data_IF_249869841859
#
_entry.id   IF_249869841859
#
_cell.length_a   1.000
_cell.length_b   1.000
_cell.length_c   1.000
_cell.angle_alpha   90.00
_cell.angle_beta   90.00
_cell.angle_gamma   90.00
#
_symmetry.space_group_name_H-M   'P 1'
#
loop_
_entity.id
_entity.type
_entity.pdbx_description
1 polymer ?
#
# COMPACT_ATOMS: atom_id res chain seq x y z
N UNK A 1 -12.50 -7.39 13.58
CA UNK A 1 -11.78 -6.72 13.41
C UNK A 1 -10.45 -7.33 12.17
N UNK A 2 -10.09 -6.95 10.99
CA UNK A 2 -9.25 -7.10 9.85
C UNK A 2 -7.32 -7.26 10.87
N UNK A 3 -6.15 -7.73 10.27
CA UNK A 3 -5.30 -7.49 10.88
C UNK A 3 -4.78 -6.59 10.24
N UNK A 4 -5.04 -5.70 8.97
CA UNK A 4 -4.41 -4.59 8.66
C UNK A 4 -4.98 -3.47 9.40
N UNK A 5 -6.47 -3.73 10.38
CA UNK A 5 -7.13 -2.58 11.23
C UNK A 5 -6.41 -3.07 12.81
N UNK A 6 -5.82 -3.72 12.72
CA UNK A 6 -5.21 -4.17 14.33
C UNK A 6 -3.78 -3.49 14.01
N UNK A 7 -3.28 -3.82 13.00
CA UNK A 7 -1.93 -3.35 12.49
C UNK A 7 -1.63 -1.41 13.17
N UNK A 8 -2.73 -1.08 12.15
CA UNK A 8 -2.94 0.54 11.74
C UNK A 8 -2.88 0.99 13.00
N UNK A 9 -3.76 0.55 13.76
CA UNK A 9 -4.11 0.94 15.39
C UNK A 9 -2.66 1.15 16.56
N UNK A 10 -2.04 -0.16 16.19
CA UNK A 10 -0.39 -0.40 16.79
C UNK A 10 0.08 1.10 15.63
N UNK A 11 0.26 1.26 15.10
CA UNK A 11 1.10 2.31 13.92
C UNK A 11 0.58 3.95 14.22
N UNK A 12 -0.39 4.12 14.37
CA UNK A 12 -1.24 5.34 14.59
C UNK A 12 -0.58 5.98 16.64
N UNK A 13 -0.87 4.54 17.72
CA UNK A 13 -0.49 4.66 18.53
C UNK A 13 0.90 4.66 18.73
N UNK A 14 1.88 4.41 17.95
CA UNK A 14 3.17 4.46 17.64
C UNK A 14 3.37 6.16 17.29
N UNK A 15 3.00 6.61 16.33
CA UNK A 15 2.80 7.71 16.02
C UNK A 15 2.68 9.04 16.47
N UNK A 16 1.63 8.86 17.59
CA UNK A 16 1.05 9.92 19.20
C UNK A 16 1.94 9.92 19.60
N UNK A 17 3.18 8.73 19.94
CA UNK A 17 4.54 8.87 20.92
C UNK A 17 5.83 9.39 20.20
N UNK A 18 6.30 10.07 21.59
CA UNK A 18 7.62 10.72 21.42
C UNK A 18 8.52 10.03 20.21
N UNK A 19 8.52 8.71 20.63
CA UNK A 19 8.89 7.49 19.84
C UNK A 19 9.00 7.70 18.65
N UNK A 20 7.80 8.28 17.70
CA UNK A 20 7.20 8.40 16.77
C UNK A 20 8.62 8.63 15.18
N UNK A 21 9.14 9.95 15.85
CA UNK A 21 10.48 10.27 15.02
C UNK A 21 11.47 9.32 14.50
N UNK A 22 12.37 8.87 15.83
CA UNK A 22 13.08 7.73 15.64
C UNK A 22 12.39 6.44 14.50
N UNK A 23 11.22 6.29 14.84
CA UNK A 23 10.59 5.21 14.97
C UNK A 23 10.43 5.02 13.21
N UNK A 24 10.16 6.53 12.66
CA UNK A 24 9.58 6.82 11.36
C UNK A 24 10.52 6.81 10.53
N UNK A 25 12.16 7.52 11.21
CA UNK A 25 13.48 7.35 10.31
C UNK A 25 13.80 6.06 10.39
N UNK A 26 13.75 5.25 11.09
CA UNK A 26 13.75 3.79 10.60
C UNK A 26 13.19 2.79 9.76
N UNK A 27 11.88 3.32 9.82
CA UNK A 27 10.85 2.67 8.73
C UNK A 27 11.13 2.98 7.63
N UNK A 28 11.56 4.52 7.48
CA UNK A 28 11.76 5.12 6.07
C UNK A 28 12.76 4.58 5.54
N UNK A 29 13.88 4.48 6.44
CA UNK A 29 15.29 3.48 6.03
C UNK A 29 15.04 2.03 5.67
N UNK A 30 14.14 1.42 5.95
CA UNK A 30 13.91 0.28 5.91
C UNK A 30 13.77 -0.31 4.52
N UNK A 31 12.97 0.92 3.36
CA UNK A 31 12.92 0.80 2.23
C UNK A 31 14.03 0.05 1.24
N UNK A 32 15.34 0.87 1.91
CA UNK A 32 16.68 0.71 1.32
C UNK A 32 16.75 -1.10 0.96
N UNK A 33 16.28 -1.85 2.13
CA UNK A 33 16.55 -3.15 2.18
C UNK A 33 15.34 -4.39 1.99
N UNK A 34 15.28 -5.25 1.81
CA UNK A 34 14.18 -6.32 1.34
C UNK A 34 13.37 -6.02 3.07
N UNK A 35 12.14 -6.47 2.77
CA UNK A 35 11.21 -5.84 4.33
C UNK A 35 11.47 -7.11 5.14
N UNK A 36 11.61 -6.28 6.17
CA UNK A 36 12.24 -7.30 7.14
C UNK A 36 13.32 -7.34 7.55
N UNK A 37 14.55 -7.40 6.77
CA UNK A 37 15.82 -7.53 7.10
C UNK A 37 16.58 -6.04 7.75
N UNK A 38 15.85 -5.13 7.68
CA UNK A 38 16.56 -3.81 8.65
C UNK A 38 16.46 -3.81 10.17
N UNK A 39 17.37 -4.59 10.71
CA UNK A 39 17.25 -4.38 12.78
C UNK A 39 16.58 -3.60 13.30
N UNK A 40 16.82 -2.25 12.86
CA UNK A 40 16.31 -1.14 13.38
C UNK A 40 14.89 -1.31 13.55
N UNK A 41 14.42 -1.31 12.46
CA UNK A 41 12.77 -1.21 12.09
C UNK A 41 11.92 -2.66 12.91
N UNK A 42 12.91 -3.45 13.44
CA UNK A 42 11.69 -4.69 14.02
C UNK A 42 11.24 -4.16 15.48
N UNK A 43 11.74 -3.77 16.35
CA UNK A 43 10.88 -2.77 17.52
C UNK A 43 9.80 -2.34 17.29
N UNK A 44 9.62 -1.88 16.60
CA UNK A 44 8.09 -1.33 15.99
C UNK A 44 7.73 -2.48 15.41
N UNK A 45 7.76 -3.52 14.67
CA UNK A 45 6.92 -3.96 13.64
C UNK A 45 6.86 -5.37 14.59
N UNK A 46 7.60 -6.31 14.80
CA UNK A 46 7.18 -7.66 15.59
C UNK A 46 6.75 -7.81 16.73
N UNK A 47 6.05 -6.64 17.38
CA UNK A 47 4.99 -7.16 17.97
C UNK A 47 3.67 -6.90 17.57
N UNK A 48 3.36 -6.94 16.26
CA UNK A 48 2.17 -6.82 15.31
C UNK A 48 2.39 -8.13 14.82
N UNK A 49 3.03 -8.77 14.21
CA UNK A 49 3.59 -9.60 12.75
C UNK A 49 2.56 -10.68 13.19
N UNK A 50 2.02 -11.52 12.37
CA UNK A 50 1.51 -12.58 12.51
C UNK A 50 1.65 -13.50 11.10
N UNK A 51 2.33 -14.71 11.68
CA UNK A 51 3.07 -15.45 10.43
C UNK A 51 4.37 -14.99 10.14
N UNK A 52 4.70 -16.03 8.68
CA UNK A 52 6.14 -16.12 8.09
C UNK A 52 6.20 -15.55 6.93
N UNK A 53 7.93 -15.39 6.51
CA UNK A 53 7.85 -15.50 5.00
C UNK A 53 6.98 -14.10 4.61
N UNK A 54 6.44 -14.59 3.27
CA UNK A 54 5.77 -13.34 3.07
C UNK A 54 5.00 -12.53 3.76
N UNK A 55 4.13 -12.69 4.79
CA UNK A 55 2.98 -12.40 5.74
C UNK A 55 4.04 -11.68 6.78
N UNK A 56 4.85 -12.03 6.98
CA UNK A 56 5.71 -11.01 7.63
C UNK A 56 6.59 -9.82 7.15
N UNK A 57 7.34 -10.32 5.76
CA UNK A 57 7.71 -9.28 4.85
C UNK A 57 6.62 -8.15 4.68
N UNK A 58 5.21 -8.50 4.52
CA UNK A 58 4.11 -7.62 4.62
C UNK A 58 3.86 -6.25 5.13
N UNK A 59 3.68 -6.45 6.80
CA UNK A 59 4.02 -6.46 7.93
C UNK A 59 4.95 -5.04 7.64
N UNK A 60 6.45 -5.34 7.53
CA UNK A 60 7.17 -4.13 7.03
C UNK A 60 7.19 -3.45 6.20
N UNK A 61 6.59 -3.99 5.24
CA UNK A 61 6.34 -3.46 3.52
C UNK A 61 5.31 -2.03 4.14
N UNK A 62 4.46 -2.62 4.79
CA UNK A 62 3.07 -1.43 5.02
C UNK A 62 3.81 -0.67 6.05
N UNK A 63 4.81 -1.16 7.28
CA UNK A 63 4.57 0.23 7.86
C UNK A 63 5.67 0.98 7.09
N UNK A 64 6.87 0.29 6.62
CA UNK A 64 8.04 1.42 5.78
C UNK A 64 7.13 2.42 4.60
N UNK A 65 6.04 2.17 4.17
CA UNK A 65 5.13 3.07 3.16
C UNK A 65 4.57 3.80 4.10
N UNK A 66 4.06 3.25 5.29
CA UNK A 66 3.12 4.05 6.16
C UNK A 66 4.12 5.62 6.70
N UNK A 67 5.28 5.07 7.05
CA UNK A 67 6.38 5.97 7.58
C UNK A 67 6.69 7.17 6.31
N UNK A 68 6.68 6.80 5.38
CA UNK A 68 7.09 7.41 3.80
C UNK A 68 5.98 8.18 3.76
N UNK A 69 4.95 7.63 3.94
CA UNK A 69 3.72 8.99 4.09
C UNK A 69 3.19 9.93 4.96
N UNK A 70 4.39 9.98 6.30
CA UNK A 70 4.71 10.20 7.50
C UNK A 70 2.87 9.94 8.48
N UNK A 71 2.55 8.99 7.90
CA UNK A 71 1.61 8.44 8.64
C UNK A 71 -0.29 8.96 8.14
N UNK A 72 0.15 9.29 7.04
CA UNK A 72 -1.32 9.62 6.41
C UNK A 72 -2.10 8.52 5.84
N UNK A 73 -3.12 8.62 6.74
CA UNK A 73 -4.18 7.69 6.50
C UNK A 73 -5.61 7.81 6.03
N UNK A 74 -6.05 7.56 4.87
CA UNK A 74 -7.31 8.06 4.68
C UNK A 74 -8.36 6.79 4.44
N UNK A 75 -9.15 6.00 5.55
CA UNK A 75 -9.82 4.77 5.43
C UNK A 75 -10.66 4.80 3.83
N UNK A 76 -10.99 4.02 3.52
CA UNK A 76 -11.57 3.73 2.01
C UNK A 76 -11.04 4.41 1.01
N UNK A 77 -9.77 5.20 0.50
CA UNK A 77 -8.89 5.43 -0.37
C UNK A 77 -7.87 4.49 -0.67
N UNK A 78 -7.84 3.30 -1.85
CA UNK A 78 -7.23 2.32 -1.68
C UNK A 78 -5.98 3.01 -2.57
N UNK A 79 -5.19 1.75 -2.86
CA UNK A 79 -3.78 2.18 -3.92
C UNK A 79 -4.14 2.31 -5.20
N UNK A 80 -4.86 1.71 -5.72
CA UNK A 80 -5.44 1.26 -6.88
C UNK A 80 -6.11 2.71 -7.16
N UNK A 81 -7.38 2.95 -6.17
CA UNK A 81 -8.18 4.23 -6.73
C UNK A 81 -7.34 5.41 -6.52
N UNK A 82 -6.30 5.95 -5.90
CA UNK A 82 -5.23 6.52 -5.73
C UNK A 82 -4.15 6.41 -7.01
N UNK A 83 -3.69 5.48 -7.40
CA UNK A 83 -2.98 5.16 -8.95
C UNK A 83 -4.18 5.88 -9.90
N UNK A 84 -5.42 5.62 -9.86
CA UNK A 84 -6.21 5.77 -10.92
C UNK A 84 -6.70 7.78 -11.09
N UNK A 85 -6.36 8.41 -9.95
CA UNK A 85 -6.98 9.45 -9.62
C UNK A 85 -5.47 10.26 -10.25
N UNK A 86 -4.32 9.75 -10.11
CA UNK A 86 -3.26 10.25 -10.37
C UNK A 86 -3.15 9.69 -12.10
N UNK A 87 -3.60 8.91 -12.65
CA UNK A 87 -3.73 8.57 -14.16
C UNK A 87 -3.82 9.37 -15.24
N UNK A 88 -5.14 9.84 -14.14
CA UNK A 88 -6.04 11.20 -14.95
C UNK A 88 -5.36 12.40 -16.09
N UNK A 89 -4.03 12.48 -15.39
CA UNK A 89 -2.87 13.12 -16.03
C UNK A 89 -2.25 12.58 -16.65
N UNK A 90 -1.95 11.20 -16.63
CA UNK A 90 -0.82 10.64 -17.40
C UNK A 90 -1.02 9.26 -17.63
N UNK A 91 -1.52 8.73 -18.89
CA UNK A 91 -0.94 7.34 -19.43
C UNK A 91 0.37 6.51 -18.98
N UNK A 92 1.21 7.14 -18.79
CA UNK A 92 2.46 6.34 -18.03
C UNK A 92 2.54 5.40 -16.47
N UNK A 93 1.14 5.54 -16.03
CA UNK A 93 0.46 5.57 -14.28
C UNK A 93 -0.06 4.79 -14.62
N UNK A 94 -0.95 4.29 -16.09
CA UNK A 94 -1.78 2.91 -15.98
C UNK A 94 -0.66 1.96 -16.43
N UNK A 95 0.42 1.94 -17.01
CA UNK A 95 1.32 1.21 -17.39
C UNK A 95 2.16 0.65 -16.07
N UNK A 96 2.39 1.40 -15.05
CA UNK A 96 2.91 0.85 -13.71
C UNK A 96 1.72 0.11 -13.03
N UNK A 97 0.42 0.76 -13.20
CA UNK A 97 -0.12 -0.18 -12.44
C UNK A 97 -0.67 -1.71 -12.75
N UNK A 98 -0.55 -1.48 -13.97
CA UNK A 98 -0.39 -3.19 -15.08
C UNK A 98 0.44 -3.86 -14.36
N UNK A 99 1.67 -3.20 -14.67
CA UNK A 99 2.92 -3.63 -14.16
C UNK A 99 2.75 -4.13 -12.68
N UNK A 100 2.31 -3.80 -11.95
CA UNK A 100 2.68 -3.78 -10.05
C UNK A 100 1.43 -4.78 -10.39
N UNK A 101 0.29 -4.70 -10.95
CA UNK A 101 -0.58 -6.06 -10.58
C UNK A 101 -0.05 -7.71 -11.28
N UNK A 102 1.33 -7.63 -11.69
CA UNK A 102 1.87 -8.72 -12.65
C UNK A 102 3.02 -9.37 -11.53
N UNK A 103 3.48 -8.38 -10.72
CA UNK A 103 4.33 -8.59 -9.74
C UNK A 103 4.63 -9.42 -8.61
N UNK A 104 6.13 -10.29 -9.34
CA UNK A 104 6.24 -11.45 -8.26
C UNK A 104 6.59 -11.03 -7.13
N UNK A 105 7.29 -11.98 -5.83
CA UNK A 105 8.06 -11.94 -4.76
C UNK A 105 8.67 -10.74 -4.59
N UNK A 106 9.99 -10.94 -5.51
CA UNK A 106 11.32 -10.03 -5.72
C UNK A 106 11.03 -8.48 -6.27
N UNK A 107 10.01 -8.07 -6.91
CA UNK A 107 9.98 -7.19 -7.42
C UNK A 107 8.39 -6.34 -6.64
N UNK A 108 7.73 -6.98 -5.67
CA UNK A 108 6.97 -6.19 -4.99
C UNK A 108 6.91 -4.98 -3.88
N UNK A 109 8.06 -5.11 -3.64
CA UNK A 109 8.63 -4.16 -2.46
C UNK A 109 9.32 -3.06 -3.21
N UNK A 110 9.80 -3.24 -4.42
CA UNK A 110 10.35 -1.80 -5.23
C UNK A 110 8.86 -1.45 -5.78
N UNK A 111 8.32 -2.22 -6.90
CA UNK A 111 6.69 -1.49 -7.29
C UNK A 111 5.83 -0.96 -6.64
N UNK A 112 5.80 -1.45 -5.19
CA UNK A 112 4.41 -0.67 -4.49
C UNK A 112 5.50 0.25 -3.79
N UNK A 113 6.99 0.83 -3.42
CA UNK A 113 7.53 1.84 -3.22
C UNK A 113 7.47 3.04 -4.15
N UNK A 114 7.31 2.52 -5.25
CA UNK A 114 7.11 3.20 -6.60
C UNK A 114 5.53 4.13 -6.76
N UNK A 115 5.10 3.01 -6.72
CA UNK A 115 3.47 3.38 -6.59
C UNK A 115 2.77 4.31 -5.70
N UNK A 116 3.32 3.82 -4.02
CA UNK A 116 3.22 4.70 -2.80
C UNK A 116 3.50 6.22 -3.36
N UNK A 117 5.01 6.28 -3.54
CA UNK A 117 5.72 7.45 -3.64
C UNK A 117 5.13 8.77 -5.28
N UNK A 118 4.13 8.12 -5.92
CA UNK A 118 3.99 8.30 -7.06
C UNK A 118 2.32 8.82 -6.67
N UNK A 119 1.66 8.26 -5.79
CA UNK A 119 0.02 9.22 -5.80
C UNK A 119 0.06 10.51 -4.55
N UNK A 120 -0.84 11.33 -4.25
CA UNK A 120 -0.39 12.15 -3.92
C UNK A 120 -1.34 12.57 -2.16
N UNK A 121 -1.29 12.77 -1.20
CA UNK A 121 -2.14 12.43 0.09
C UNK A 121 -2.14 10.87 0.70
N UNK A 122 -3.29 10.53 1.64
CA UNK A 122 -2.96 9.96 2.32
C UNK A 122 -3.90 7.98 1.46
N UNK A 123 -3.57 7.36 2.33
CA UNK A 123 -4.13 5.59 1.56
C UNK A 123 -4.66 5.25 2.89
N UNK A 124 -5.67 4.09 2.61
CA UNK A 124 -6.08 2.83 3.22
C UNK A 124 -5.11 1.84 3.36
N UNK A 125 -4.13 1.86 4.32
CA UNK A 125 -3.08 1.10 4.93
C UNK A 125 -3.22 0.28 5.61
N UNK A 126 -4.67 -0.07 6.17
CA UNK A 126 -5.13 -1.62 6.57
C UNK A 126 -5.88 -2.23 5.17
N UNK A 127 -6.37 -1.44 4.46
CA UNK A 127 -6.95 -2.37 3.17
C UNK A 127 -5.75 -2.89 2.87
N UNK A 128 -4.32 -1.74 2.33
CA UNK A 128 -3.08 -2.32 1.46
C UNK A 128 -2.66 -3.80 2.24
N UNK A 129 -2.66 -3.70 3.90
CA UNK A 129 -1.88 -5.05 4.51
C UNK A 129 -3.12 -6.08 4.27
N UNK A 130 -3.97 -5.88 4.70
CA UNK A 130 -5.28 -6.89 4.25
C UNK A 130 -5.54 -7.45 2.83
N UNK A 131 -4.67 -6.77 1.82
CA UNK A 131 -4.05 -6.73 0.39
C UNK A 131 -3.25 -7.53 0.49
N UNK A 132 -2.17 -7.64 0.57
CA UNK A 132 -0.81 -7.51 0.66
C UNK A 132 -0.76 -9.05 1.46
N UNK A 133 -1.30 -9.16 2.52
CA UNK A 133 -1.52 -10.90 2.80
C UNK A 133 -2.05 -11.87 2.16
N UNK A 134 -2.73 -11.39 1.31
CA UNK A 134 -3.64 -12.50 0.10
C UNK A 134 -2.75 -11.86 -1.42
N UNK A 135 -1.90 -11.43 -1.66
CA UNK A 135 -1.18 -10.80 -2.71
C UNK A 135 -1.04 -12.27 -3.32
N UNK A 136 0.37 -13.21 -3.18
CA UNK A 136 0.09 -14.28 -3.29
C UNK A 136 -1.01 -16.07 -3.77
N UNK A 137 -2.06 -15.38 -3.51
CA UNK A 137 -3.04 -16.63 -3.21
C UNK A 137 -3.33 -16.81 -4.98
N UNK A 138 -3.42 -18.23 -5.23
CA UNK A 138 -3.20 -18.47 -6.81
C UNK A 138 -4.33 -18.34 -7.37
N UNK A 139 -5.41 -17.73 -7.13
CA UNK A 139 -7.02 -16.94 -7.65
C UNK A 139 -6.38 -15.56 -8.39
N UNK A 140 -5.79 -15.16 -7.66
CA UNK A 140 -5.46 -13.51 -7.74
C UNK A 140 -6.16 -13.08 -6.85
N UNK A 141 -7.57 -12.68 -5.80
CA UNK A 141 -8.16 -12.15 -6.26
C UNK A 141 -8.29 -10.47 -6.01
N UNK A 142 -7.50 -10.40 -4.91
CA UNK A 142 -6.73 -9.17 -5.07
C UNK A 142 -6.31 -7.99 -6.16
N UNK A 143 -5.88 -8.92 -7.16
CA UNK A 143 -5.54 -8.28 -8.56
C UNK A 143 -6.53 -8.03 -8.92
N UNK A 144 -7.75 -8.79 -9.32
CA UNK A 144 -8.67 -9.06 -9.51
C UNK A 144 -9.67 -7.80 -9.29
N UNK A 145 -9.54 -7.32 -7.84
CA UNK A 145 -10.70 -6.50 -7.15
C UNK A 145 -9.47 -5.19 -7.28
N UNK A 146 -8.08 -4.67 -7.40
CA UNK A 146 -7.35 -3.51 -7.22
C UNK A 146 -7.70 -2.99 -9.07
N UNK A 147 -7.93 -3.89 -9.95
CA UNK A 147 -8.40 -3.51 -11.54
C UNK A 147 -9.55 -3.17 -11.63
N UNK A 148 -10.52 -3.59 -10.57
CA UNK A 148 -11.75 -3.39 -10.77
C UNK A 148 -12.14 -2.03 -10.17
N UNK A 149 -11.12 -1.56 -8.69
CA UNK A 149 -11.08 -0.48 -8.11
C UNK A 149 -10.53 0.43 -8.95
N UNK A 150 -9.54 0.05 -9.90
CA UNK A 150 -8.90 1.14 -10.92
C UNK A 150 -9.72 1.21 -11.97
N UNK A 151 -10.22 0.83 -12.77
CA UNK A 151 -11.32 1.17 -13.78
C UNK A 151 -12.73 1.33 -13.66
N UNK A 152 -12.83 1.48 -12.50
CA UNK A 152 -14.68 1.09 -12.00
C UNK A 152 -15.38 2.81 -12.76
N UNK A 153 -14.31 3.88 -12.24
CA UNK A 153 -14.78 5.32 -13.01
C UNK A 153 -15.32 5.38 -14.71
N UNK A 154 -14.34 4.57 -15.44
CA UNK A 154 -14.51 4.79 -16.63
C UNK A 154 -15.91 5.12 -17.48
N UNK A 155 -16.20 3.68 -16.62
CA UNK A 155 -18.13 4.03 -17.16
C UNK A 155 -18.80 5.06 -17.07
N UNK A 156 -18.61 6.11 -15.94
CA UNK A 156 -19.44 6.74 -15.57
C UNK A 156 -18.94 8.11 -16.21
N UNK A 157 -17.96 8.17 -16.96
CA UNK A 157 -17.42 9.57 -17.54
C UNK A 157 -17.74 9.35 -19.40
N UNK A 158 -17.68 8.30 -19.75
CA UNK A 158 -18.07 8.03 -20.88
C UNK A 158 -19.60 8.01 -21.33
N UNK A 159 -20.57 7.49 -20.55
CA UNK A 159 -21.82 7.70 -20.25
C UNK A 159 -22.50 9.17 -20.30
N UNK A 160 -21.62 10.43 -19.33
CA UNK A 160 -21.68 11.54 -19.02
C UNK A 160 -21.49 12.44 -20.63
N UNK A 161 -20.17 11.78 -21.51
CA UNK A 161 -19.69 12.29 -22.69
C UNK A 161 -20.62 11.80 -23.68
N UNK A 162 -21.44 10.84 -23.67
CA UNK A 162 -22.41 10.02 -24.73
C UNK A 162 -23.34 10.91 -24.70
N UNK A 163 -24.00 11.31 -23.45
CA UNK A 163 -25.47 12.13 -23.47
C UNK A 163 -25.38 13.29 -23.40
N UNK A 164 -24.23 14.34 -23.94
CA UNK A 164 -23.48 15.84 -23.50
C UNK A 164 -23.15 15.75 -25.23
N UNK A 165 -23.37 15.18 -26.56
CA UNK A 165 -23.04 14.89 -27.31
C UNK A 165 -24.14 14.92 -28.51
#
# INVERSE_FOLDING_TARGET
>A
MSQGKRFLEGLKRLQDQKAWTPARAALRRSLAFPPGAYPKAMPYVEPFVEGEGWKREAYYLVAALYALKDGEHQAGRTLAQALREKAQGSASVEKRFLALLEVDRDQIAFRLRQAVALVEGGLDFAQLLDDLLRWFSPERPIQARWAREFYSAEASEEEKKEVEA
#
